data_IF_787956357000
#
_entry.id   IF_787956357000
#
_cell.length_a   1.000
_cell.length_b   1.000
_cell.length_c   1.000
_cell.angle_alpha   90.00
_cell.angle_beta   90.00
_cell.angle_gamma   90.00
#
_symmetry.space_group_name_H-M   'P 1'
#
loop_
_entity.id
_entity.type
_entity.pdbx_description
1 polymer ?
#
# COMPACT_ATOMS: atom_id res chain seq x y z
N UNK A 1 -12.80 -10.69 -7.17
CA UNK A 1 -11.12 -10.88 -7.24
C UNK A 1 -10.94 -9.79 -8.65
N UNK A 2 -9.58 -9.14 -8.67
CA UNK A 2 -9.40 -8.37 -10.10
C UNK A 2 -9.01 -9.76 -11.03
N UNK A 3 -9.35 -9.47 -12.28
CA UNK A 3 -8.99 -9.53 -13.35
C UNK A 3 -7.64 -9.54 -13.78
N UNK A 4 -6.91 -10.05 -13.63
CA UNK A 4 -5.32 -9.66 -13.86
C UNK A 4 -4.24 -11.00 -13.58
N UNK A 5 -3.13 -11.09 -14.24
CA UNK A 5 -2.51 -12.61 -14.27
C UNK A 5 -2.70 -13.50 -13.23
N UNK A 6 -2.75 -12.64 -11.71
CA UNK A 6 -2.24 -13.97 -10.20
C UNK A 6 -3.30 -13.28 -9.39
N UNK A 7 -4.72 -12.88 -10.21
CA UNK A 7 -6.05 -12.84 -9.37
C UNK A 7 -5.91 -12.25 -8.43
N UNK A 8 -5.56 -10.74 -8.12
CA UNK A 8 -5.23 -10.67 -6.75
C UNK A 8 -6.96 -10.28 -6.17
N UNK A 9 -6.67 -10.57 -4.80
CA UNK A 9 -8.32 -10.23 -3.85
C UNK A 9 -8.63 -8.98 -3.43
N UNK A 10 -9.86 -8.47 -3.70
CA UNK A 10 -9.86 -7.51 -3.04
C UNK A 10 -10.56 -7.65 -1.62
N UNK A 11 -10.18 -7.51 -0.49
CA UNK A 11 -10.67 -7.83 1.08
C UNK A 11 -11.33 -6.62 1.43
N UNK A 12 -12.56 -6.49 2.14
CA UNK A 12 -13.41 -5.66 2.76
C UNK A 12 -13.23 -6.10 4.27
N UNK A 13 -12.80 -4.98 4.97
CA UNK A 13 -12.93 -5.44 6.32
C UNK A 13 -13.96 -3.86 6.92
N UNK A 14 -14.57 -4.48 8.38
CA UNK A 14 -15.14 -3.52 9.06
C UNK A 14 -14.54 -3.22 9.90
N UNK A 15 -13.86 -2.16 10.50
CA UNK A 15 -12.74 -1.68 11.59
C UNK A 15 -13.77 -1.05 12.56
N UNK A 16 -13.93 -1.42 13.86
CA UNK A 16 -14.41 -0.86 14.94
C UNK A 16 -13.23 0.53 15.13
N UNK A 17 -13.77 1.82 15.19
CA UNK A 17 -13.10 2.95 15.07
C UNK A 17 -12.60 3.73 13.73
N UNK A 18 -12.79 2.82 12.95
CA UNK A 18 -12.89 4.09 11.31
C UNK A 18 -14.63 4.32 11.57
N UNK A 19 -15.04 5.70 11.86
CA UNK A 19 -16.23 6.78 11.78
C UNK A 19 -16.87 5.67 10.86
N UNK A 20 -18.00 4.64 10.76
CA UNK A 20 -18.09 3.72 9.68
C UNK A 20 -17.82 3.19 8.42
N UNK A 21 -16.65 3.54 8.74
CA UNK A 21 -15.76 3.54 7.25
C UNK A 21 -15.25 1.76 7.20
N UNK A 22 -15.16 1.21 5.75
CA UNK A 22 -14.97 -0.08 4.76
C UNK A 22 -13.56 -0.01 4.64
N UNK A 23 -12.77 -0.84 5.74
CA UNK A 23 -11.24 -0.59 5.34
C UNK A 23 -11.37 -1.51 3.96
N UNK A 24 -10.29 -1.44 3.41
CA UNK A 24 -9.94 -2.05 1.43
C UNK A 24 -8.64 -2.96 1.74
N UNK A 25 -8.40 -3.53 1.13
CA UNK A 25 -6.87 -4.05 1.52
C UNK A 25 -6.82 -5.07 0.06
N UNK A 26 -6.07 -4.96 -0.95
CA UNK A 26 -6.20 -5.94 -2.15
C UNK A 26 -4.74 -7.02 -1.31
N UNK A 27 -5.26 -8.43 -0.99
CA UNK A 27 -3.90 -9.66 -0.92
C UNK A 27 -3.89 -9.83 -2.58
N UNK A 28 -2.41 -9.74 -2.75
CA UNK A 28 -1.64 -10.48 -3.48
C UNK A 28 -0.80 -11.77 -3.43
N UNK A 29 -0.95 -12.54 -4.00
CA UNK A 29 -0.15 -13.81 -3.85
C UNK A 29 0.38 -14.85 -5.41
N UNK A 30 1.52 -14.92 -5.27
CA UNK A 30 2.45 -15.00 -6.24
C UNK A 30 3.67 -13.56 -6.40
N UNK A 31 3.06 -12.78 -6.35
CA UNK A 31 4.16 -11.43 -6.24
C UNK A 31 4.97 -11.48 -5.24
N UNK A 32 5.96 -10.72 -5.46
CA UNK A 32 6.84 -10.48 -4.46
C UNK A 32 6.70 -9.22 -4.51
N UNK A 33 6.48 -8.50 -3.03
CA UNK A 33 6.06 -7.05 -2.64
C UNK A 33 7.14 -6.45 -2.44
N UNK A 34 8.41 -6.86 -2.29
CA UNK A 34 9.51 -6.42 -1.25
C UNK A 34 10.02 -4.95 -2.02
N UNK A 35 10.00 -4.90 -3.28
CA UNK A 35 10.35 -3.99 -4.39
C UNK A 35 9.95 -2.77 -4.55
N UNK A 36 8.19 -3.27 -4.36
CA UNK A 36 7.00 -2.10 -4.68
C UNK A 36 7.43 -1.35 -2.94
N UNK A 37 7.61 -2.11 -1.68
CA UNK A 37 7.71 -1.46 -0.26
C UNK A 37 8.88 -0.69 -0.21
N UNK A 38 9.79 -1.23 -0.88
CA UNK A 38 11.15 -0.55 -0.90
C UNK A 38 11.01 0.83 -2.00
N UNK A 39 10.54 0.83 -2.88
CA UNK A 39 10.27 2.11 -3.54
C UNK A 39 9.22 3.21 -2.91
N UNK A 40 7.91 2.68 -2.14
CA UNK A 40 7.26 3.55 -1.71
C UNK A 40 7.83 4.17 -0.57
N UNK A 41 8.44 3.36 0.12
CA UNK A 41 9.51 3.80 1.08
C UNK A 41 10.46 4.75 1.41
N UNK A 42 10.69 4.75 -0.11
CA UNK A 42 12.03 6.09 -0.90
C UNK A 42 11.01 7.32 -1.04
N UNK A 43 10.01 7.10 -1.79
CA UNK A 43 8.82 8.42 -2.08
C UNK A 43 8.86 8.72 -0.85
N UNK A 44 8.28 8.02 0.13
CA UNK A 44 7.94 8.62 1.61
C UNK A 44 8.68 9.21 2.47
N UNK A 45 10.05 9.00 2.35
CA UNK A 45 11.54 9.75 2.52
C UNK A 45 11.37 10.92 1.84
N UNK A 46 11.14 10.65 0.18
CA UNK A 46 11.76 12.12 -0.04
C UNK A 46 10.42 13.20 -0.03
N UNK A 47 9.38 12.75 0.06
CA UNK A 47 8.40 13.78 0.64
C UNK A 47 8.30 14.32 2.20
N UNK A 48 9.12 13.75 2.92
CA UNK A 48 9.58 14.04 4.30
C UNK A 48 10.88 14.99 4.43
N UNK A 49 11.75 15.19 3.19
CA UNK A 49 12.85 15.92 3.18
C UNK A 49 12.32 16.82 2.71
N UNK A 50 11.42 16.79 1.40
CA UNK A 50 11.03 18.22 0.63
C UNK A 50 10.23 18.69 1.74
N UNK A 51 9.14 18.67 2.28
CA UNK A 51 8.14 19.03 3.30
C UNK A 51 9.38 20.19 4.38
N UNK A 52 10.91 19.53 4.94
CA UNK A 52 11.50 19.94 5.43
C UNK A 52 12.08 21.52 4.87
N UNK A 53 12.05 21.59 3.52
CA UNK A 53 12.25 22.94 2.59
C UNK A 53 11.05 23.65 2.12
N UNK A 54 9.50 22.65 2.90
CA UNK A 54 8.71 24.00 2.59
C UNK A 54 7.90 23.56 1.27
N UNK A 55 8.71 22.46 0.56
CA UNK A 55 7.68 22.23 -0.84
C UNK A 55 7.01 21.03 -0.38
N UNK A 56 5.53 20.99 -0.34
CA UNK A 56 4.85 19.75 0.24
C UNK A 56 4.30 19.60 -1.53
N UNK A 57 4.71 18.72 -2.15
CA UNK A 57 4.16 17.74 -3.36
C UNK A 57 2.67 17.21 -3.32
N UNK A 58 2.01 17.39 -2.47
CA UNK A 58 0.72 16.53 -1.78
C UNK A 58 0.96 15.04 -2.25
N UNK A 59 1.68 14.40 -2.10
CA UNK A 59 1.73 12.94 -1.80
C UNK A 59 1.16 12.25 -1.31
N UNK A 60 0.37 11.15 -1.92
CA UNK A 60 -0.52 10.05 -1.01
C UNK A 60 0.15 8.98 -1.52
N UNK A 61 1.31 8.25 -0.79
CA UNK A 61 1.67 7.49 -1.11
C UNK A 61 1.17 6.06 -0.56
N UNK A 62 0.63 5.01 -0.97
CA UNK A 62 -0.44 4.48 -1.12
C UNK A 62 0.23 2.84 0.41
N UNK A 63 -0.02 2.69 0.85
CA UNK A 63 0.87 1.75 1.78
C UNK A 63 0.94 -0.31 0.92
N UNK A 64 2.34 -0.31 0.96
CA UNK A 64 2.67 -1.51 0.59
C UNK A 64 2.96 -2.59 1.93
N UNK A 65 3.19 -3.89 2.20
CA UNK A 65 3.60 -4.76 3.36
C UNK A 65 3.40 -6.10 2.29
N UNK A 66 5.00 -6.24 2.45
CA UNK A 66 5.38 -7.33 2.31
C UNK A 66 5.21 -8.38 2.99
N UNK A 67 4.39 -9.74 2.99
CA UNK A 67 3.69 -10.84 4.49
C UNK A 67 4.83 -11.52 3.97
N UNK A 68 5.59 -12.06 3.12
CA UNK A 68 6.49 -13.06 2.73
C UNK A 68 7.40 -13.00 0.77
N UNK A 69 7.72 -13.71 0.93
CA UNK A 69 8.89 -13.43 -0.57
C UNK A 69 7.88 -13.43 -1.80
N UNK A 70 6.25 -13.90 -1.38
CA UNK A 70 5.52 -14.41 -3.01
C UNK A 70 4.37 -13.41 -2.07
N UNK A 71 4.37 -13.13 -1.34
CA UNK A 71 2.74 -12.80 -1.15
C UNK A 71 2.52 -11.02 -0.22
N UNK A 72 1.78 -10.72 -0.21
CA UNK A 72 1.50 -9.45 0.74
C UNK A 72 0.41 -8.82 0.73
N UNK A 73 0.58 -7.62 0.97
CA UNK A 73 -1.11 -6.85 0.79
C UNK A 73 -0.66 -5.00 0.16
N UNK A 74 -1.64 -4.91 -0.30
CA UNK A 74 -1.83 -3.51 -1.10
C UNK A 74 -3.10 -2.50 -0.70
N UNK A 75 -2.77 -1.35 -0.07
CA UNK A 75 -4.04 -0.53 0.37
C UNK A 75 -4.25 0.56 -1.00
#
# INVERSE_FOLDING_TARGET
>A
LFKSALMPCRLSFLAEGAEGGEYVAIFKHGDDLRQDQLILQTITLMDKLLRKENLDLKLTPYCVLATSTKHGFVQ
#
